data_IF_254578069517
#
_entry.id   IF_254578069517
#
_cell.length_a   1.000
_cell.length_b   1.000
_cell.length_c   1.000
_cell.angle_alpha   90.00
_cell.angle_beta   90.00
_cell.angle_gamma   90.00
#
_symmetry.space_group_name_H-M   'P 1'
#
loop_
_entity.id
_entity.type
_entity.pdbx_description
1 polymer ?
#
# COMPACT_ATOMS: atom_id res chain seq x y z
N UNK A 1 -2.27 8.47 0.20
CA UNK A 1 -3.41 7.19 0.30
C UNK A 1 -4.53 8.11 0.65
N UNK A 2 -5.55 8.65 -0.36
CA UNK A 2 -6.92 8.69 0.08
C UNK A 2 -8.26 8.05 -0.51
N UNK A 3 -8.81 7.16 0.71
CA UNK A 3 -9.85 6.38 0.34
C UNK A 3 -10.92 7.34 0.61
N UNK A 4 -11.20 8.98 -0.17
CA UNK A 4 -12.39 9.25 0.03
C UNK A 4 -12.46 10.38 -1.39
N UNK A 5 -13.18 10.16 -2.09
CA UNK A 5 -14.14 11.26 -3.09
C UNK A 5 -15.69 11.21 -2.78
N UNK A 6 -16.29 11.39 -1.87
CA UNK A 6 -17.66 11.16 -1.34
C UNK A 6 -18.06 12.11 -0.19
N UNK A 7 -17.65 13.06 0.24
CA UNK A 7 -18.48 13.55 1.48
C UNK A 7 -19.28 14.54 1.11
N UNK A 8 -18.96 15.51 0.14
CA UNK A 8 -19.86 16.67 -0.25
C UNK A 8 -20.61 17.20 -1.85
N UNK A 9 -21.49 16.42 -2.02
CA UNK A 9 -22.26 16.36 -3.55
C UNK A 9 -23.78 15.89 -2.84
N UNK A 10 -24.51 16.89 -1.96
CA UNK A 10 -25.94 16.74 -2.03
C UNK A 10 -26.24 17.97 -2.75
N UNK A 11 -26.45 17.79 -4.05
CA UNK A 11 -28.03 19.06 -4.54
C UNK A 11 -28.16 18.33 -5.71
N UNK A 12 -29.25 17.93 -6.70
CA UNK A 12 -29.26 18.00 -8.06
C UNK A 12 -29.36 16.15 -8.23
N UNK A 13 -30.19 15.66 -9.22
CA UNK A 13 -30.52 13.94 -8.77
C UNK A 13 -30.29 13.37 -10.12
N UNK A 14 -30.44 13.98 -11.66
CA UNK A 14 -30.35 13.64 -12.63
C UNK A 14 -28.85 13.88 -13.65
N UNK A 15 -28.50 14.83 -12.77
CA UNK A 15 -26.97 15.28 -13.59
C UNK A 15 -26.02 14.73 -13.09
N UNK A 16 -25.71 13.77 -11.37
CA UNK A 16 -24.80 12.83 -10.77
C UNK A 16 -24.45 11.78 -11.36
N UNK A 17 -25.65 11.36 -12.35
CA UNK A 17 -25.59 10.08 -12.49
C UNK A 17 -24.42 9.69 -14.15
N UNK A 18 -24.24 10.71 -14.78
CA UNK A 18 -23.44 10.88 -15.67
C UNK A 18 -22.24 11.26 -15.35
N UNK A 19 -22.23 12.12 -14.63
CA UNK A 19 -20.87 12.70 -14.32
C UNK A 19 -20.05 11.25 -13.29
N UNK A 20 -20.50 10.35 -12.20
CA UNK A 20 -20.22 9.57 -11.86
C UNK A 20 -20.09 8.76 -12.91
N UNK A 21 -20.82 8.08 -14.00
CA UNK A 21 -20.02 6.83 -15.06
C UNK A 21 -18.98 7.54 -15.90
N UNK A 22 -18.73 8.86 -16.25
CA UNK A 22 -17.79 9.43 -16.69
C UNK A 22 -16.47 8.96 -15.84
N UNK A 23 -16.52 10.03 -14.56
CA UNK A 23 -15.47 9.27 -13.54
C UNK A 23 -14.89 8.20 -13.42
N UNK A 24 -16.17 6.72 -13.46
CA UNK A 24 -15.78 5.33 -13.26
C UNK A 24 -15.04 4.99 -14.70
N UNK A 25 -15.40 5.73 -15.78
CA UNK A 25 -14.86 5.14 -16.91
C UNK A 25 -13.18 5.50 -16.71
N UNK A 26 -12.46 6.62 -16.54
CA UNK A 26 -11.58 7.29 -16.35
C UNK A 26 -10.64 6.15 -15.12
N UNK A 27 -12.00 6.29 -14.00
CA UNK A 27 -10.62 5.22 -12.93
C UNK A 27 -10.71 4.06 -13.50
N UNK A 28 -11.25 3.40 -14.26
CA UNK A 28 -11.24 1.68 -14.89
C UNK A 28 -10.30 1.75 -16.00
N UNK A 29 -10.06 2.95 -16.38
CA UNK A 29 -9.08 3.10 -17.42
C UNK A 29 -7.50 3.13 -16.69
N UNK A 30 -7.30 3.82 -15.78
CA UNK A 30 -6.59 4.35 -14.71
C UNK A 30 -5.91 2.80 -14.19
N UNK A 31 -7.07 1.94 -13.68
CA UNK A 31 -6.97 1.02 -13.04
C UNK A 31 -6.21 -0.20 -14.10
N UNK A 32 -6.54 -0.37 -15.11
CA UNK A 32 -5.77 -1.32 -16.35
C UNK A 32 -4.34 -1.18 -16.71
N UNK A 33 -3.91 0.40 -16.77
CA UNK A 33 -2.75 0.80 -16.38
C UNK A 33 -1.77 0.63 -15.54
N UNK A 34 -2.54 0.54 -14.22
CA UNK A 34 -1.74 0.10 -13.03
C UNK A 34 -1.57 -1.84 -13.02
N UNK A 35 -2.53 -2.16 -13.72
CA UNK A 35 -2.82 -3.72 -13.65
C UNK A 35 -1.60 -4.20 -14.54
N UNK A 36 -1.77 -3.65 -15.97
CA UNK A 36 -0.25 -3.88 -16.65
C UNK A 36 0.91 -3.77 -16.23
N UNK A 37 1.46 -2.36 -15.78
CA UNK A 37 2.73 -1.73 -14.96
C UNK A 37 2.54 -2.55 -14.09
N UNK A 38 2.13 -2.95 -13.30
CA UNK A 38 2.24 -4.04 -11.62
C UNK A 38 2.38 -5.72 -12.28
N UNK A 39 2.15 -6.39 -13.66
CA UNK A 39 2.53 -7.41 -13.68
C UNK A 39 3.37 -7.51 -14.55
N UNK A 40 4.20 -6.41 -15.05
CA UNK A 40 5.11 -6.10 -15.88
C UNK A 40 6.51 -5.86 -14.98
N UNK A 41 6.24 -5.17 -13.62
CA UNK A 41 7.18 -4.59 -13.31
C UNK A 41 7.43 -6.00 -12.14
N UNK A 42 6.36 -6.66 -11.41
CA UNK A 42 6.35 -7.92 -11.07
C UNK A 42 7.43 -9.01 -11.30
N UNK A 43 6.81 -9.29 -12.50
CA UNK A 43 8.30 -10.42 -13.43
C UNK A 43 9.38 -9.79 -13.71
N UNK A 44 9.89 -8.32 -13.73
CA UNK A 44 10.81 -7.95 -13.86
C UNK A 44 11.96 -7.78 -12.40
N UNK A 45 10.88 -7.91 -11.74
CA UNK A 45 11.55 -7.63 -10.01
C UNK A 45 11.81 -9.04 -10.01
N UNK A 46 11.09 -10.27 -10.56
CA UNK A 46 11.70 -11.65 -10.15
C UNK A 46 12.80 -12.02 -10.50
N UNK A 47 12.74 -11.89 -12.06
CA UNK A 47 14.04 -12.08 -13.04
C UNK A 47 15.60 -11.73 -12.03
N UNK A 48 15.49 -10.42 -11.44
CA UNK A 48 16.20 -9.87 -10.65
C UNK A 48 16.70 -10.11 -9.77
N UNK A 49 15.21 -10.92 -9.33
CA UNK A 49 15.53 -11.75 -7.78
C UNK A 49 16.70 -12.83 -8.11
N UNK A 50 15.82 -13.66 -9.21
CA UNK A 50 16.49 -15.13 -9.49
C UNK A 50 17.90 -14.76 -10.17
N UNK A 51 18.44 -13.53 -10.67
CA UNK A 51 19.55 -13.64 -10.99
C UNK A 51 20.66 -13.30 -9.94
N UNK A 52 20.28 -12.11 -8.53
CA UNK A 52 21.29 -11.97 -7.56
C UNK A 52 21.63 -13.46 -6.69
N UNK A 53 20.15 -14.31 -6.72
CA UNK A 53 20.49 -15.44 -6.22
C UNK A 53 21.09 -16.40 -6.35
N UNK A 54 21.06 -16.69 -8.08
CA UNK A 54 21.47 -17.67 -8.79
C UNK A 54 22.86 -17.91 -8.42
N UNK A 55 23.96 -16.86 -8.41
CA UNK A 55 25.05 -17.34 -7.72
C UNK A 55 25.75 -16.76 -6.54
N UNK A 56 26.41 -17.76 -5.71
CA UNK A 56 26.88 -17.27 -4.32
C UNK A 56 27.75 -16.05 -4.58
N UNK A 57 28.87 -15.90 -5.18
CA UNK A 57 29.37 -14.36 -5.79
C UNK A 57 28.46 -13.65 -5.63
N UNK A 58 27.51 -13.70 -6.91
CA UNK A 58 26.65 -12.29 -6.88
C UNK A 58 25.90 -11.99 -5.76
N UNK A 59 25.13 -12.96 -4.93
CA UNK A 59 24.90 -13.10 -3.55
C UNK A 59 25.26 -12.05 -2.60
N UNK A 60 26.87 -12.42 -2.33
CA UNK A 60 27.81 -11.32 -1.63
C UNK A 60 28.23 -10.03 -1.79
N UNK A 61 27.94 -10.12 -2.87
CA UNK A 61 28.49 -8.63 -3.63
C UNK A 61 27.09 -7.31 -4.03
N UNK A 62 26.26 -8.64 -4.20
CA UNK A 62 24.36 -7.52 -4.79
C UNK A 62 23.60 -8.07 -4.02
N UNK A 63 23.75 -8.82 -2.73
CA UNK A 63 22.93 -8.75 -1.73
C UNK A 63 21.61 -7.73 -1.14
N UNK A 64 22.06 -6.46 -1.32
CA UNK A 64 21.51 -5.70 -1.08
C UNK A 64 20.40 -4.75 -2.25
N UNK A 65 20.65 -5.74 -3.48
CA UNK A 65 20.33 -5.19 -4.77
C UNK A 65 19.10 -6.27 -4.66
N UNK A 66 19.32 -7.78 -4.01
CA UNK A 66 18.34 -7.99 -3.60
C UNK A 66 16.86 -8.13 -2.59
N UNK A 67 17.33 -7.17 -2.18
CA UNK A 67 16.06 -6.99 -0.98
C UNK A 67 15.81 -5.47 -1.47
N UNK A 68 16.48 -4.84 -2.32
CA UNK A 68 15.88 -3.96 -3.18
C UNK A 68 14.70 -4.67 -3.97
N UNK A 69 14.45 -5.46 -4.82
CA UNK A 69 14.25 -5.73 -5.62
C UNK A 69 13.30 -6.56 -5.37
N UNK A 70 13.48 -7.57 -3.81
CA UNK A 70 11.93 -7.92 -2.86
C UNK A 70 11.05 -6.86 -2.29
N UNK A 71 12.03 -5.74 -2.04
CA UNK A 71 10.73 -4.56 -1.63
C UNK A 71 10.30 -3.85 -2.82
N UNK A 72 10.61 -3.40 -4.33
CA UNK A 72 10.08 -3.46 -5.16
C UNK A 72 8.59 -4.69 -5.58
N UNK A 73 8.80 -5.70 -5.69
CA UNK A 73 8.23 -6.58 -5.87
C UNK A 73 7.13 -6.77 -4.65
N UNK A 74 6.96 -6.27 -3.91
CA UNK A 74 6.01 -6.16 -2.71
C UNK A 74 5.11 -4.90 -3.07
N UNK A 75 5.81 -3.73 -3.18
CA UNK A 75 5.25 -2.78 -3.82
C UNK A 75 4.30 -2.86 -5.08
N UNK A 76 4.92 -3.61 -6.02
CA UNK A 76 4.31 -4.07 -7.15
C UNK A 76 3.09 -4.90 -7.13
N UNK A 77 3.33 -6.01 -6.46
CA UNK A 77 2.48 -6.85 -6.05
C UNK A 77 0.93 -5.68 -4.96
N UNK A 78 1.53 -5.28 -4.25
CA UNK A 78 0.25 -3.79 -3.42
C UNK A 78 -0.77 -3.50 -4.47
N UNK A 79 0.09 -3.05 -5.69
CA UNK A 79 -0.29 -2.01 -6.77
C UNK A 79 -0.97 -3.02 -7.60
N UNK A 80 -1.19 -4.44 -7.94
CA UNK A 80 -1.38 -5.34 -9.22
C UNK A 80 -2.93 -5.78 -7.92
N UNK A 81 -2.97 -5.83 -6.79
CA UNK A 81 -3.79 -6.59 -6.27
C UNK A 81 -5.10 -5.16 -5.75
N UNK A 82 -4.00 -4.07 -5.47
CA UNK A 82 -5.37 -2.93 -5.44
C UNK A 82 -5.71 -2.19 -6.40
N UNK A 83 -5.49 -2.54 -8.18
CA UNK A 83 -5.93 -2.32 -8.90
C UNK A 83 -7.01 -3.46 -9.38
N UNK A 84 -6.64 -5.29 -9.44
CA UNK A 84 -7.30 -5.77 -9.35
C UNK A 84 -8.82 -5.99 -8.77
N UNK A 85 -8.66 -5.15 -7.33
CA UNK A 85 -10.00 -5.87 -6.52
C UNK A 85 -10.47 -3.98 -7.09
N UNK A 86 -10.04 -3.20 -6.98
CA UNK A 86 -10.85 -1.84 -7.06
C UNK A 86 -11.71 -2.17 -8.89
N UNK A 87 -11.00 -2.76 -9.41
CA UNK A 87 -11.76 -2.87 -10.65
C UNK A 87 -12.91 -3.92 -10.92
N UNK A 88 -12.81 -4.80 -10.12
CA UNK A 88 -13.77 -6.20 -9.21
C UNK A 88 -14.81 -4.89 -8.90
N UNK A 89 -14.62 -3.95 -7.51
CA UNK A 89 -15.98 -3.44 -7.47
C UNK A 89 -16.13 -2.38 -8.25
N UNK A 90 -15.78 -1.95 -8.61
CA UNK A 90 -16.99 -0.90 -9.62
C UNK A 90 -17.01 -1.93 -10.82
N UNK A 91 -16.95 -2.93 -11.52
CA UNK A 91 -17.20 -3.54 -12.23
C UNK A 91 -18.91 -4.29 -11.73
N UNK A 92 -18.47 -4.52 -11.20
CA UNK A 92 -19.96 -5.49 -10.06
C UNK A 92 -20.53 -4.04 -9.44
N UNK A 93 -20.92 -2.96 -9.55
CA UNK A 93 -21.79 -2.34 -9.10
C UNK A 93 -21.44 -2.50 -7.44
N UNK A 94 -20.89 -2.94 -6.50
CA UNK A 94 -20.79 -3.19 -5.41
C UNK A 94 -19.96 -2.13 -4.12
N UNK A 95 -20.35 -0.32 -4.30
CA UNK A 95 -19.79 0.75 -4.05
C UNK A 95 -20.26 0.69 -3.10
N UNK A 96 -20.00 -0.22 -2.07
CA UNK A 96 -20.26 0.59 -0.27
C UNK A 96 -19.14 1.37 0.18
N UNK A 97 -19.64 1.86 0.82
CA UNK A 97 -18.22 3.11 1.48
C UNK A 97 -18.22 2.45 2.44
N UNK A 98 -16.86 1.88 1.87
CA UNK A 98 -16.23 0.93 2.65
C UNK A 98 -15.42 2.51 4.21
N UNK A 99 -15.95 1.38 5.39
CA UNK A 99 -14.89 2.53 6.82
C UNK A 99 -13.52 2.60 6.34
N UNK A 100 -12.84 3.73 6.85
CA UNK A 100 -10.96 3.72 6.98
C UNK A 100 -10.49 2.13 7.15
N UNK A 101 -10.96 1.66 8.49
CA UNK A 101 -10.80 0.03 8.94
C UNK A 101 -11.06 -0.86 7.99
N UNK A 102 -12.06 -1.22 7.10
CA UNK A 102 -12.22 -2.16 6.02
C UNK A 102 -11.22 -1.88 4.83
N UNK A 103 -10.64 -0.90 4.70
CA UNK A 103 -9.73 -0.86 3.94
C UNK A 103 -8.31 -1.44 4.41
N UNK A 104 -8.25 -1.07 5.27
CA UNK A 104 -6.92 -1.20 6.05
C UNK A 104 -6.89 -2.94 6.62
N UNK A 105 -7.93 -3.65 6.74
CA UNK A 105 -7.98 -5.12 7.20
C UNK A 105 -7.91 -5.61 5.69
N UNK A 106 -7.44 -4.85 4.38
CA UNK A 106 -7.14 -5.60 3.65
C UNK A 106 -5.76 -5.79 3.13
N UNK A 107 -5.14 -6.65 2.12
CA UNK A 107 -3.58 -7.17 1.86
C UNK A 107 -3.07 -5.69 1.48
N UNK A 108 -3.47 -5.50 0.27
CA UNK A 108 -2.76 -4.38 -0.48
C UNK A 108 -2.27 -3.02 0.32
N UNK A 109 -3.05 -2.49 1.45
CA UNK A 109 -1.98 -1.38 2.26
C UNK A 109 -0.65 -1.89 2.93
N UNK A 110 -0.84 -3.17 3.11
CA UNK A 110 0.23 -3.44 4.47
C UNK A 110 1.67 -4.21 3.13
N UNK A 111 0.85 -4.15 2.22
CA UNK A 111 1.97 -4.34 1.14
C UNK A 111 2.50 -3.08 0.48
N UNK A 112 1.83 -1.97 0.46
CA UNK A 112 2.77 -0.67 0.15
C UNK A 112 3.33 0.15 1.23
N UNK A 113 3.00 -0.20 2.46
CA UNK A 113 3.72 0.22 3.40
C UNK A 113 5.18 -0.56 3.37
N UNK A 114 5.37 -2.23 3.30
CA UNK A 114 6.36 -2.65 3.42
C UNK A 114 7.61 -2.46 2.31
N UNK A 115 6.38 -2.59 0.91
CA UNK A 115 7.18 -2.32 -0.55
C UNK A 115 7.60 -1.12 -0.37
N UNK A 116 7.40 0.02 0.44
CA UNK A 116 7.25 1.76 0.29
C UNK A 116 8.72 1.74 1.28
N UNK A 117 8.96 1.39 1.90
CA UNK A 117 9.89 1.74 3.35
C UNK A 117 11.37 0.62 3.15
N UNK A 118 11.27 -0.49 2.45
CA UNK A 118 12.35 -1.32 1.53
C UNK A 118 13.01 -1.01 1.30
N UNK A 119 12.72 -0.79 -0.07
CA UNK A 119 13.11 0.14 -1.11
C UNK A 119 14.20 1.45 -0.78
N UNK A 120 13.59 2.36 -0.10
CA UNK A 120 13.97 3.45 0.59
C UNK A 120 14.94 2.87 1.83
N UNK A 121 15.42 2.11 2.27
CA UNK A 121 16.30 1.89 3.35
C UNK A 121 17.77 1.16 2.56
N UNK A 122 16.92 0.28 1.17
CA UNK A 122 17.60 -0.29 0.66
C UNK A 122 18.96 0.61 0.06
N UNK A 123 17.91 1.60 -0.93
CA UNK A 123 18.57 2.34 -1.45
C UNK A 123 19.72 3.33 -0.62
N UNK A 124 19.25 3.94 0.24
CA UNK A 124 20.50 4.40 1.10
C UNK A 124 21.41 3.96 1.75
N UNK A 125 21.46 2.81 2.15
CA UNK A 125 22.52 1.87 2.40
C UNK A 125 23.58 1.55 1.31
N UNK A 126 22.67 1.43 0.03
CA UNK A 126 23.46 1.46 -1.39
C UNK A 126 24.42 2.85 -1.94
N UNK A 127 23.40 4.22 -1.57
CA UNK A 127 23.82 5.29 -1.46
C UNK A 127 25.20 5.39 -0.37
N UNK A 128 25.09 4.81 0.98
CA UNK A 128 26.12 5.25 1.51
C UNK A 128 27.12 4.55 1.62
N UNK A 129 27.00 3.86 1.39
CA UNK A 129 27.99 2.39 0.76
C UNK A 129 28.76 3.06 -0.63
N UNK A 130 28.36 3.67 -1.89
CA UNK A 130 29.01 4.41 -2.87
C UNK A 130 29.40 5.61 -2.27
N UNK A 131 28.81 6.07 -1.10
CA UNK A 131 29.70 7.54 -0.88
C UNK A 131 30.80 7.26 0.05
N UNK A 132 30.90 6.14 0.46
CA UNK A 132 32.19 5.76 1.61
C UNK A 132 33.51 5.05 0.83
N UNK A 133 32.88 4.61 -0.18
CA UNK A 133 33.87 3.60 -1.52
C UNK A 133 34.53 4.77 -2.07
N UNK A 134 33.85 5.70 -2.30
CA UNK A 134 34.39 6.92 -3.15
C UNK A 134 35.15 7.98 -2.33
N UNK A 135 34.87 8.56 -1.18
CA UNK A 135 35.36 9.19 -0.35
C UNK A 135 36.86 8.40 0.74
N UNK A 136 36.55 7.25 1.11
CA UNK A 136 37.17 7.18 2.27
C UNK A 136 37.47 5.48 1.38
N UNK A 137 38.58 5.06 0.51
CA UNK A 137 38.71 3.70 0.07
C UNK A 137 39.37 2.63 1.03
N UNK A 138 40.19 2.89 1.61
CA UNK A 138 40.87 2.60 2.81
C UNK A 138 39.77 1.96 3.95
N UNK A 139 38.96 2.78 4.40
CA UNK A 139 37.94 2.62 5.40
C UNK A 139 37.06 1.59 5.21
N UNK A 140 36.28 1.34 3.34
CA UNK A 140 36.00 0.65 2.57
C UNK A 140 36.56 -1.09 3.23
N UNK A 141 37.35 -0.87 2.45
CA UNK A 141 38.37 -2.12 2.46
C UNK A 141 37.86 -2.96 3.56
N UNK A 142 38.74 -2.12 5.03
CA UNK A 142 38.70 -2.97 6.26
C UNK A 142 37.18 -2.76 7.07
N UNK A 143 36.16 -1.83 6.62
CA UNK A 143 34.85 -1.80 7.61
C UNK A 143 33.92 -2.78 6.94
N UNK A 144 33.75 -2.75 4.96
CA UNK A 144 32.89 -3.10 4.58
C UNK A 144 33.04 -4.19 3.94
N UNK A 145 32.61 -5.30 4.64
CA UNK A 145 32.67 -6.97 4.64
C UNK A 145 31.33 -7.36 4.04
N UNK A 146 31.07 -8.83 3.68
CA UNK A 146 30.17 -9.16 3.91
C UNK A 146 29.23 -9.61 5.11
N UNK A 147 29.88 -9.54 6.22
CA UNK A 147 28.75 -9.91 7.10
C UNK A 147 28.30 -8.08 7.60
N UNK A 148 29.49 -7.25 7.37
CA UNK A 148 28.16 -6.05 7.64
C UNK A 148 27.30 -5.21 6.52
N UNK A 149 27.58 -6.21 5.24
CA UNK A 149 26.18 -5.81 4.47
C UNK A 149 24.69 -6.59 5.26
N UNK A 150 25.16 -8.04 5.26
CA UNK A 150 24.21 -8.63 5.94
C UNK A 150 23.63 -7.90 7.06
N UNK A 151 24.05 -7.90 8.10
CA UNK A 151 23.97 -7.08 9.25
C UNK A 151 22.92 -5.74 8.48
N UNK A 152 23.12 -4.98 7.96
CA UNK A 152 22.59 -3.60 7.14
C UNK A 152 21.64 -3.90 6.37
N UNK A 153 21.43 -4.98 5.79
CA UNK A 153 20.58 -5.99 5.18
C UNK A 153 19.26 -6.17 5.82
N UNK A 154 19.66 -6.87 7.01
CA UNK A 154 18.51 -7.31 8.34
C UNK A 154 18.05 -6.30 8.77
N UNK A 155 19.12 -5.36 9.34
CA UNK A 155 17.95 -3.58 9.90
C UNK A 155 17.54 -2.88 8.81
N UNK A 156 17.75 -3.07 7.61
CA UNK A 156 16.54 -2.32 6.27
C UNK A 156 15.42 -3.22 6.76
N UNK A 157 15.51 -4.57 6.74
CA UNK A 157 14.10 -5.32 6.67
C UNK A 157 13.50 -5.00 7.97
N UNK A 158 14.50 -5.18 9.30
CA UNK A 158 13.55 -4.54 10.94
C UNK A 158 13.09 -3.08 10.61
N UNK A 159 13.52 -1.98 10.34
CA UNK A 159 12.89 -1.08 10.49
C UNK A 159 11.83 -1.06 9.14
N UNK A 160 11.84 -1.62 7.90
CA UNK A 160 10.28 -1.95 7.50
C UNK A 160 9.13 -2.44 8.36
N UNK A 161 9.60 -3.29 9.23
CA UNK A 161 8.11 -4.30 10.06
C UNK A 161 8.35 -3.30 11.00
N UNK A 162 9.40 -2.49 12.14
CA UNK A 162 8.56 -1.47 12.43
C UNK A 162 7.79 -0.32 12.06
N UNK A 163 8.16 0.10 10.65
CA UNK A 163 7.73 1.16 10.65
C UNK A 163 5.98 0.77 9.77
N UNK A 164 5.45 -0.87 9.92
CA UNK A 164 4.59 -0.97 9.76
C UNK A 164 3.93 -1.17 11.15
N UNK A 165 4.22 -1.84 12.12
CA UNK A 165 3.94 -2.03 13.59
C UNK A 165 3.12 -0.47 14.04
N UNK A 166 4.61 0.49 13.96
CA UNK A 166 3.98 2.01 14.00
C UNK A 166 2.88 2.12 13.37
N UNK A 167 2.62 1.82 11.98
CA UNK A 167 1.39 1.89 11.39
C UNK A 167 0.53 1.66 11.83
N UNK A 168 0.21 -0.14 11.83
CA UNK A 168 -1.36 -0.81 12.39
C UNK A 168 -1.01 -0.06 14.12
N UNK A 169 -0.62 0.21 14.89
CA UNK A 169 -0.60 1.16 16.57
C UNK A 169 -1.31 2.58 16.31
N UNK A 170 -1.25 3.02 15.43
CA UNK A 170 -1.41 4.73 14.94
C UNK A 170 -3.04 4.37 14.59
N UNK A 171 -3.21 3.27 14.18
CA UNK A 171 -4.66 3.67 13.53
C UNK A 171 -5.87 3.04 14.42
N UNK A 172 -4.84 2.05 15.35
CA UNK A 172 -5.90 1.63 16.62
C UNK A 172 -6.08 3.05 17.54
N UNK A 173 -5.00 3.90 17.92
CA UNK A 173 -5.25 4.86 18.32
C UNK A 173 -6.32 6.01 18.01
N UNK A 174 -6.46 6.08 16.65
CA UNK A 174 -7.14 6.99 16.22
C UNK A 174 -8.89 6.65 15.87
N UNK A 175 -9.20 4.81 16.25
CA UNK A 175 -10.43 4.40 15.91
C UNK A 175 -10.93 4.71 17.28
N UNK A 176 -10.33 4.53 18.80
CA UNK A 176 -10.79 4.87 20.20
C UNK A 176 -11.78 5.60 20.10
N UNK A 177 -10.84 7.21 19.80
CA UNK A 177 -11.76 8.69 20.10
C UNK A 177 -13.32 8.36 18.83
N UNK A 178 -13.14 8.03 17.67
CA UNK A 178 -14.45 7.71 16.49
C UNK A 178 -15.70 6.90 17.48
N UNK A 179 -15.21 5.36 18.06
CA UNK A 179 -16.19 4.62 18.33
C UNK A 179 -17.06 5.32 19.62
N UNK A 180 -16.11 6.21 20.51
CA UNK A 180 -16.91 7.21 21.71
C UNK A 180 -17.89 8.27 21.02
N UNK A 181 -17.52 8.57 20.04
CA UNK A 181 -18.59 9.41 19.44
C UNK A 181 -19.65 8.43 18.97
N UNK A 182 -19.33 7.40 18.13
CA UNK A 182 -20.70 6.93 17.48
C UNK A 182 -21.35 6.60 18.81
N UNK A 183 -21.18 6.17 19.83
CA UNK A 183 -21.67 5.31 20.83
C UNK A 183 -22.25 6.41 21.56
N UNK A 184 -22.16 7.86 21.34
CA UNK A 184 -22.93 8.96 21.88
C UNK A 184 -24.00 9.64 21.18
N UNK A 185 -24.27 9.17 19.79
CA UNK A 185 -24.99 9.40 19.22
C UNK A 185 -26.42 9.02 19.26
N UNK A 186 -27.24 9.93 19.78
CA UNK A 186 -28.64 9.11 20.21
C UNK A 186 -29.28 8.27 18.40
N UNK A 187 -29.75 7.06 18.79
CA UNK A 187 -30.45 6.53 17.52
C UNK A 187 -31.78 7.30 17.61
N UNK A 188 -31.81 8.41 16.47
CA UNK A 188 -32.91 9.18 16.39
C UNK A 188 -33.76 8.29 15.57
N UNK A 189 -35.11 7.46 16.77
CA UNK A 189 -36.20 7.41 16.33
C UNK A 189 -36.87 7.61 15.06
N UNK A 190 -36.55 6.94 13.72
CA UNK A 190 -37.41 7.13 12.68
C UNK A 190 -39.23 6.94 13.11
N UNK A 191 -39.94 7.75 13.46
CA UNK A 191 -41.82 7.62 13.53
C UNK A 191 -41.57 8.14 11.83
N UNK A 192 -41.88 6.86 11.13
CA UNK A 192 -42.21 6.96 10.02
C UNK A 192 -42.83 5.52 9.36
N UNK A 193 -43.55 4.71 10.70
CA UNK A 193 -43.88 3.68 10.31
C UNK A 193 -45.36 3.01 10.96
N UNK A 194 -46.25 4.35 11.28
CA UNK A 194 -47.75 4.28 12.08
C UNK A 194 -49.05 5.01 11.23
N UNK A 195 -48.79 4.70 9.76
CA UNK A 195 -50.13 5.56 9.25
C UNK A 195 -50.16 4.59 8.24
N UNK A 196 -50.93 3.36 7.91
CA UNK A 196 -51.49 2.55 7.10
C UNK A 196 -51.65 1.29 8.11
N UNK A 197 -52.68 1.73 8.99
CA UNK A 197 -54.08 0.50 8.83
C UNK A 197 -55.41 0.71 8.95
N UNK A 198 -56.20 0.94 8.25
CA UNK A 198 -57.61 0.35 8.31
C UNK A 198 -58.42 1.86 8.76
N UNK A 199 -58.79 2.02 7.61
CA UNK A 199 -60.07 2.51 6.73
C UNK A 199 -61.22 1.30 7.07
N UNK A 200 -61.62 0.85 7.45
CA UNK A 200 -63.16 -0.15 7.49
C UNK A 200 -63.99 -0.17 9.02
#
# INVERSE_FOLDING_TARGET
MQCNPASNASSNLTTPLVEQRVLYAELLEVYKYYIGFGIFAVITNIVCMLVVLSKRHMREKYGTFGVLSFGYLLNCLGILLAGLLRTHYISGNVYNSLNSFECFGRPWPYLFIVGGHLPAFALLCMGVERLIAVNKPLIYRTYITARARIIANIVCVLLSVISLLVGALAEDADEQPRRKKLRKTPTRHDPIRATLTNDD
#
